data_IF_215298888230
#
_entry.id   IF_215298888230
#
_cell.length_a   1.000
_cell.length_b   1.000
_cell.length_c   1.000
_cell.angle_alpha   90.00
_cell.angle_beta   90.00
_cell.angle_gamma   90.00
#
_symmetry.space_group_name_H-M   'P 1'
#
loop_
_entity.id
_entity.type
_entity.pdbx_description
1 polymer ?
#
# COMPACT_ATOMS: atom_id res chain seq x y z
N UNK A 1 -9.73 9.18 -12.40
CA UNK A 1 -9.12 8.20 -13.19
C UNK A 1 -8.76 6.94 -12.49
N UNK A 2 -8.14 7.42 -11.34
CA UNK A 2 -7.62 5.73 -10.48
C UNK A 2 -8.50 5.07 -9.90
N UNK A 3 -10.01 5.31 -9.63
CA UNK A 3 -10.54 4.79 -8.72
C UNK A 3 -11.60 3.67 -8.75
N UNK A 4 -11.11 3.83 -10.50
CA UNK A 4 -11.88 2.84 -11.00
C UNK A 4 -11.53 0.81 -10.49
N UNK A 5 -10.52 0.52 -10.10
CA UNK A 5 -9.92 -0.79 -10.14
C UNK A 5 -9.15 -0.76 -8.85
N UNK A 6 -9.50 0.08 -7.73
CA UNK A 6 -9.07 0.62 -6.11
C UNK A 6 -9.90 -0.26 -5.46
N UNK A 7 -11.54 -0.83 -5.74
CA UNK A 7 -12.75 -1.75 -4.64
C UNK A 7 -11.99 -2.72 -3.95
N UNK A 8 -12.03 -2.68 -2.72
CA UNK A 8 -11.48 -3.49 -2.01
C UNK A 8 -10.10 -3.26 -1.43
N UNK A 9 -9.23 -1.88 -1.74
CA UNK A 9 -7.94 -2.16 -1.72
C UNK A 9 -8.45 -1.88 0.01
N UNK A 10 -8.56 -1.25 0.76
CA UNK A 10 -9.18 -0.88 2.17
C UNK A 10 -9.29 -2.10 3.25
N UNK A 11 -9.68 -3.01 2.67
CA UNK A 11 -9.71 -4.68 3.38
C UNK A 11 -8.71 -5.67 2.84
N UNK A 12 -7.75 -5.28 2.31
CA UNK A 12 -6.35 -5.52 2.18
C UNK A 12 -4.94 -4.92 3.01
N UNK A 13 -4.92 -3.34 2.43
CA UNK A 13 -3.98 -3.26 3.13
C UNK A 13 -5.15 -2.67 4.43
N UNK A 14 -3.73 -2.80 6.20
CA UNK A 14 -3.44 -2.24 6.85
C UNK A 14 -2.25 -1.65 7.64
N UNK A 15 -2.72 -0.29 8.30
CA UNK A 15 -1.63 0.79 8.82
C UNK A 15 -1.97 0.69 10.17
N UNK A 16 -1.06 0.84 10.76
CA UNK A 16 -0.85 1.27 12.54
C UNK A 16 -0.22 1.68 13.18
N UNK A 17 -0.02 1.94 14.03
CA UNK A 17 0.89 2.92 14.98
C UNK A 17 1.97 1.79 15.55
N UNK A 18 3.29 2.03 15.68
CA UNK A 18 3.87 1.19 16.44
C UNK A 18 3.99 1.70 17.92
N UNK A 19 4.54 0.08 18.73
CA UNK A 19 5.09 0.82 20.01
C UNK A 19 6.40 1.51 19.97
N UNK A 20 6.64 1.55 21.15
CA UNK A 20 7.64 1.94 21.49
C UNK A 20 9.48 1.16 22.00
N UNK A 21 8.86 -0.14 21.72
CA UNK A 21 9.78 -1.40 21.79
C UNK A 21 10.84 -1.60 20.87
N UNK A 22 12.18 -2.11 21.98
CA UNK A 22 13.03 -2.56 20.78
C UNK A 22 13.66 -3.77 20.99
N UNK A 23 11.99 -4.42 21.20
CA UNK A 23 11.92 -6.09 20.48
C UNK A 23 12.37 -6.74 18.65
N UNK A 24 12.07 -7.65 18.85
CA UNK A 24 12.47 -8.32 17.39
C UNK A 24 11.25 -7.19 16.64
N UNK A 25 12.45 -6.54 15.41
CA UNK A 25 11.60 -5.74 14.06
C UNK A 25 10.47 -6.57 13.07
N UNK A 26 10.91 -7.90 12.84
CA UNK A 26 9.98 -8.85 12.58
C UNK A 26 8.58 -8.63 13.21
N UNK A 27 8.14 -8.63 14.46
CA UNK A 27 6.77 -8.60 15.08
C UNK A 27 5.89 -7.19 14.59
N UNK A 28 4.58 -7.82 15.14
CA UNK A 28 3.81 -6.74 14.38
C UNK A 28 3.64 -5.54 15.10
N UNK A 29 4.06 -5.51 16.70
CA UNK A 29 4.79 -3.94 17.07
C UNK A 29 3.22 -3.09 17.15
N UNK A 30 2.15 -3.84 17.65
CA UNK A 30 0.89 -3.20 17.84
C UNK A 30 1.00 -2.78 19.05
N UNK A 31 0.76 -1.66 19.37
CA UNK A 31 0.54 -0.11 20.53
C UNK A 31 -0.89 -0.84 21.27
N UNK A 32 -0.75 -0.54 22.74
CA UNK A 32 -2.02 -1.35 23.39
C UNK A 32 -2.31 0.05 23.76
N UNK A 33 -3.44 0.23 23.64
CA UNK A 33 -4.60 -0.18 22.39
C UNK A 33 -4.08 -0.40 21.27
N UNK A 34 -4.93 -1.28 20.21
CA UNK A 34 -4.32 -1.20 18.83
C UNK A 34 -4.76 0.20 18.57
N UNK A 35 -3.90 0.70 17.60
CA UNK A 35 -4.20 2.22 17.29
C UNK A 35 -4.18 1.86 15.48
N UNK A 36 -5.23 1.49 14.70
CA UNK A 36 -5.26 1.60 13.16
C UNK A 36 -5.30 2.93 12.09
N UNK A 37 -4.65 3.35 11.50
CA UNK A 37 -4.68 3.98 10.75
C UNK A 37 -5.62 4.21 9.18
N UNK A 38 -6.39 4.44 9.16
CA UNK A 38 -7.72 4.67 7.70
C UNK A 38 -6.39 5.39 6.42
N UNK A 39 -6.47 4.27 5.24
CA UNK A 39 -5.85 4.84 4.18
C UNK A 39 -5.72 6.10 3.63
N UNK A 40 -6.99 6.93 3.89
CA UNK A 40 -7.42 8.34 3.58
C UNK A 40 -5.69 9.21 4.61
N UNK A 41 -6.09 9.21 6.07
CA UNK A 41 -4.34 9.66 6.15
C UNK A 41 -3.04 9.46 5.84
N UNK A 42 -2.84 8.07 5.24
CA UNK A 42 -1.68 7.62 4.39
C UNK A 42 -1.39 8.62 3.38
N UNK A 43 -3.01 9.08 2.60
CA UNK A 43 -3.29 9.57 1.27
C UNK A 43 -2.78 11.08 1.77
N UNK A 44 -3.48 12.01 2.68
CA UNK A 44 -3.17 13.14 3.43
C UNK A 44 -1.49 13.36 3.63
N UNK A 45 -0.80 12.28 3.93
CA UNK A 45 0.71 12.00 4.30
C UNK A 45 1.42 11.77 2.66
N UNK A 46 0.71 12.06 1.73
CA UNK A 46 1.03 11.72 0.14
C UNK A 46 2.12 10.32 -0.13
N UNK A 47 1.25 9.32 1.15
CA UNK A 47 1.63 8.03 0.57
C UNK A 47 0.42 7.41 -0.84
N UNK A 48 0.94 6.94 -1.44
CA UNK A 48 -0.06 6.16 -2.75
C UNK A 48 0.36 4.98 -2.94
N UNK A 49 -0.73 4.38 -2.29
CA UNK A 49 -1.20 2.58 -2.56
C UNK A 49 -1.85 2.27 -3.58
N UNK A 50 -1.92 1.29 -4.08
CA UNK A 50 -2.25 0.33 -5.22
C UNK A 50 -2.84 -0.95 -5.00
N UNK A 51 -3.92 -1.67 -5.53
CA UNK A 51 -4.34 -3.06 -4.91
C UNK A 51 -3.89 -3.40 -6.75
N UNK A 52 -2.86 -4.26 -7.03
CA UNK A 52 -2.57 -4.88 -7.87
C UNK A 52 -2.23 -6.41 -8.13
N UNK A 53 -2.22 -7.38 -9.03
CA UNK A 53 -2.52 -8.78 -8.91
C UNK A 53 -0.55 -9.20 -9.04
N UNK A 54 -0.36 -9.43 -7.81
CA UNK A 54 0.71 -10.13 -7.99
C UNK A 54 1.29 -11.43 -8.53
N UNK A 55 0.31 -12.15 -9.12
CA UNK A 55 0.57 -13.34 -9.81
C UNK A 55 0.83 -13.03 -11.51
N UNK A 56 0.03 -11.80 -11.72
CA UNK A 56 0.33 -11.61 -13.36
C UNK A 56 1.18 -10.00 -13.65
N UNK A 57 1.51 -9.96 -12.91
CA UNK A 57 2.34 -8.28 -12.85
C UNK A 57 3.26 -7.93 -14.25
N UNK A 58 3.48 -9.29 -14.92
CA UNK A 58 3.82 -8.63 -16.02
C UNK A 58 2.84 -8.04 -17.80
N UNK A 59 1.81 -8.94 -16.95
CA UNK A 59 0.31 -8.40 -18.08
C UNK A 59 -0.69 -7.84 -17.70
N UNK A 60 -0.41 -7.21 -15.80
CA UNK A 60 -1.63 -5.90 -15.36
C UNK A 60 -1.49 -4.79 -16.13
N UNK A 61 -2.23 -4.21 -16.99
CA UNK A 61 -3.45 -3.27 -17.37
C UNK A 61 -3.09 -2.26 -16.31
N UNK A 62 -3.34 -2.32 -15.20
CA UNK A 62 -3.49 -1.52 -14.08
C UNK A 62 -2.01 -0.96 -13.81
N UNK A 63 -1.20 -1.53 -13.56
CA UNK A 63 0.54 -1.85 -13.10
C UNK A 63 1.26 -1.07 -14.30
N UNK A 64 0.65 -1.29 -15.85
CA UNK A 64 1.21 -0.78 -16.74
C UNK A 64 0.60 1.19 -17.00
N UNK A 65 -0.50 1.33 -16.47
CA UNK A 65 -1.23 2.46 -16.25
C UNK A 65 -1.11 3.91 -15.33
N UNK A 66 -0.54 3.16 -14.34
CA UNK A 66 0.31 3.64 -12.94
C UNK A 66 1.94 4.22 -13.46
N UNK A 67 2.10 3.25 -13.98
CA UNK A 67 4.15 3.45 -14.90
C UNK A 67 4.12 4.25 -15.79
N UNK A 68 3.22 4.33 -16.64
CA UNK A 68 3.00 5.31 -17.76
C UNK A 68 2.30 6.85 -17.03
N UNK A 69 1.60 6.99 -16.12
CA UNK A 69 0.67 7.82 -15.39
C UNK A 69 2.08 8.89 -14.24
N UNK A 70 2.74 7.93 -13.95
CA UNK A 70 3.88 8.58 -13.18
C UNK A 70 5.09 8.33 -13.68
N UNK A 71 5.76 8.18 -14.67
CA UNK A 71 6.97 8.13 -15.17
C UNK A 71 7.85 7.02 -14.91
N UNK A 72 7.64 5.59 -14.36
CA UNK A 72 8.11 4.61 -13.20
C UNK A 72 8.41 4.21 -15.13
N UNK A 73 9.93 4.40 -15.27
CA UNK A 73 10.48 3.95 -16.51
C UNK A 73 11.06 2.76 -16.50
N UNK A 74 11.65 2.60 -15.36
CA UNK A 74 12.96 1.32 -15.04
C UNK A 74 12.76 0.35 -13.96
N UNK A 75 12.10 -0.32 -14.77
CA UNK A 75 11.63 -1.72 -13.78
C UNK A 75 12.72 -3.12 -13.52
N UNK A 76 13.42 -3.65 -12.36
CA UNK A 76 14.55 -4.54 -12.61
C UNK A 76 13.34 -6.08 -12.53
N UNK A 77 13.70 -6.48 -13.69
CA UNK A 77 13.46 -8.04 -13.66
C UNK A 77 14.44 -8.90 -12.98
#
# INVERSE_FOLDING_TARGET
MEGQFQVGKEEVIQAWYMDDSEEDQRLPHHREPKEFIPLDKLSELGILSWRLNADDWENDENLKKIREARGYSYMVC
#
